data_IF_573713013751
#
_entry.id   IF_573713013751
#
_cell.length_a   1.000
_cell.length_b   1.000
_cell.length_c   1.000
_cell.angle_alpha   90.00
_cell.angle_beta   90.00
_cell.angle_gamma   90.00
#
_symmetry.space_group_name_H-M   'P 1'
#
loop_
_entity.id
_entity.type
_entity.pdbx_description
1 polymer ?
#
# COMPACT_ATOMS: atom_id res chain seq x y z
N UNK A 1 8.02 -7.94 22.27
CA UNK A 1 8.65 -9.22 23.22
C UNK A 1 7.49 -9.42 24.12
N UNK A 2 7.81 -8.34 25.44
CA UNK A 2 7.26 -9.31 26.97
C UNK A 2 5.85 -9.26 27.01
N UNK A 3 5.23 -8.37 25.62
CA UNK A 3 3.15 -8.84 25.87
C UNK A 3 3.02 -10.21 24.96
N UNK A 4 4.11 -10.55 24.36
CA UNK A 4 4.13 -12.26 23.59
C UNK A 4 4.79 -13.74 24.90
N UNK A 5 5.14 -12.74 25.97
CA UNK A 5 5.78 -13.35 26.75
C UNK A 5 4.56 -13.50 27.93
N UNK A 6 3.73 -12.99 27.61
CA UNK A 6 2.57 -12.61 28.97
C UNK A 6 1.75 -13.34 27.99
N UNK A 7 1.01 -13.27 27.09
CA UNK A 7 0.10 -14.22 26.59
C UNK A 7 0.89 -14.90 25.00
N UNK A 8 1.23 -16.14 25.35
CA UNK A 8 1.64 -17.16 23.94
C UNK A 8 0.73 -17.91 23.05
N UNK A 9 1.12 -17.27 22.47
CA UNK A 9 0.05 -17.81 21.43
C UNK A 9 -0.81 -17.00 20.50
N UNK A 10 -0.32 -15.95 21.08
CA UNK A 10 -1.35 -14.59 20.53
C UNK A 10 -0.27 -13.98 18.99
N UNK A 11 -1.33 -14.05 18.14
CA UNK A 11 -0.69 -13.75 16.95
C UNK A 11 -0.33 -12.03 16.72
N UNK A 12 -1.52 -11.34 17.46
CA UNK A 12 -1.86 -9.77 17.14
C UNK A 12 -0.26 -9.48 18.76
N UNK A 13 0.45 -7.67 17.49
CA UNK A 13 1.22 -7.48 18.22
C UNK A 13 1.06 -7.22 19.54
N UNK A 14 0.09 -6.65 20.32
CA UNK A 14 -0.56 -6.29 21.43
C UNK A 14 -2.00 -6.96 21.98
N UNK A 15 -2.12 -7.77 22.52
CA UNK A 15 -3.00 -8.74 22.82
C UNK A 15 -4.32 -7.40 23.39
N UNK A 16 -5.19 -7.54 23.14
CA UNK A 16 -6.29 -6.92 24.23
C UNK A 16 -6.08 -7.57 25.88
N UNK A 17 -6.45 -6.51 26.67
CA UNK A 17 -6.26 -7.18 27.83
C UNK A 17 -5.26 -7.61 28.55
N UNK A 18 -4.26 -7.90 27.57
CA UNK A 18 -2.81 -8.21 28.15
C UNK A 18 -2.26 -7.07 29.17
N UNK A 19 -2.20 -8.32 30.69
CA UNK A 19 -1.41 -7.27 31.47
C UNK A 19 -0.04 -7.83 31.58
N UNK A 20 0.90 -7.49 32.20
CA UNK A 20 2.23 -7.96 32.65
C UNK A 20 2.09 -8.18 33.57
N UNK A 21 2.73 -9.79 34.38
CA UNK A 21 2.97 -9.86 35.26
C UNK A 21 4.23 -9.17 35.84
N UNK A 22 4.01 -9.13 37.52
CA UNK A 22 5.44 -8.56 37.75
C UNK A 22 6.76 -9.23 38.03
N UNK A 23 6.71 -10.58 37.63
CA UNK A 23 7.93 -11.38 37.34
C UNK A 23 8.76 -10.91 36.21
N UNK A 24 7.44 -10.34 35.01
CA UNK A 24 8.02 -10.33 34.05
C UNK A 24 8.42 -8.58 33.77
N UNK A 25 8.02 -7.70 34.11
CA UNK A 25 8.65 -6.48 34.39
C UNK A 25 9.96 -6.57 35.66
N UNK A 26 9.99 -7.54 36.84
CA UNK A 26 11.07 -7.23 37.33
C UNK A 26 12.44 -7.96 36.26
N UNK A 27 11.74 -8.97 35.06
CA UNK A 27 13.56 -9.23 34.69
C UNK A 27 13.73 -8.38 33.85
N UNK A 28 13.02 -7.67 33.11
CA UNK A 28 13.45 -6.55 32.23
C UNK A 28 14.83 -5.51 32.71
N UNK A 29 15.54 -5.37 32.06
CA UNK A 29 16.88 -4.53 31.86
C UNK A 29 16.26 -3.32 32.23
N UNK A 30 17.25 -2.61 33.59
CA UNK A 30 16.50 -1.58 34.27
C UNK A 30 17.26 -0.42 33.43
N UNK A 31 18.44 -0.82 32.49
CA UNK A 31 19.28 0.43 32.60
C UNK A 31 19.29 0.63 30.84
N UNK A 32 18.17 0.11 30.77
CA UNK A 32 18.19 0.39 29.33
C UNK A 32 16.57 1.42 29.31
N UNK A 33 16.71 2.04 27.93
CA UNK A 33 14.95 2.62 27.85
C UNK A 33 14.36 1.93 26.70
N UNK A 34 12.88 1.92 27.47
CA UNK A 34 12.10 1.02 26.59
C UNK A 34 11.21 1.76 25.55
N UNK A 35 11.23 1.26 24.00
CA UNK A 35 10.19 1.74 22.94
C UNK A 35 9.34 0.89 22.97
N UNK A 36 8.08 1.90 23.49
CA UNK A 36 6.12 1.41 23.09
C UNK A 36 6.72 1.78 21.42
N UNK A 37 6.30 0.59 20.76
CA UNK A 37 6.46 0.25 19.25
C UNK A 37 4.88 0.18 18.82
N UNK A 38 3.82 0.85 18.48
CA UNK A 38 2.75 0.79 18.07
C UNK A 38 2.36 1.79 16.70
N UNK A 39 1.61 1.52 15.91
CA UNK A 39 0.99 1.76 14.93
C UNK A 39 -0.22 1.03 14.32
N UNK A 40 -0.85 0.05 14.87
CA UNK A 40 -1.93 -0.61 14.48
C UNK A 40 -3.04 -0.17 15.47
N UNK A 41 -2.97 0.39 16.46
CA UNK A 41 -3.86 0.09 17.83
C UNK A 41 -4.89 1.64 17.60
N UNK A 42 -5.93 1.30 17.36
CA UNK A 42 -6.93 1.97 16.85
C UNK A 42 -7.79 2.78 17.98
N UNK A 43 -7.61 2.11 18.78
CA UNK A 43 -8.75 1.78 20.34
C UNK A 43 -8.44 2.46 21.27
N UNK A 44 -8.61 3.96 21.86
CA UNK A 44 -8.09 4.27 22.87
C UNK A 44 -7.70 4.38 24.05
N UNK A 45 -8.85 3.05 24.76
CA UNK A 45 -8.72 2.35 25.64
C UNK A 45 -8.23 1.36 25.49
N UNK A 46 -7.39 0.50 24.93
CA UNK A 46 -6.55 -0.02 24.51
C UNK A 46 -4.69 1.29 24.67
N UNK A 47 -4.71 1.72 23.95
CA UNK A 47 -3.53 2.23 23.66
C UNK A 47 -3.53 3.37 24.98
N UNK A 48 -4.09 3.58 25.84
CA UNK A 48 -3.70 3.96 27.56
C UNK A 48 -3.56 3.20 28.25
N UNK A 49 -4.14 1.65 27.94
CA UNK A 49 -3.61 0.31 28.84
C UNK A 49 -2.07 0.15 28.50
N UNK A 50 -1.36 0.27 27.04
CA UNK A 50 -0.35 -0.30 26.90
C UNK A 50 0.19 0.54 27.33
N UNK A 51 0.33 2.00 27.08
CA UNK A 51 1.04 3.05 27.76
C UNK A 51 1.46 3.25 29.28
N UNK A 52 0.16 2.89 30.31
CA UNK A 52 0.72 2.32 31.27
C UNK A 52 1.18 0.90 31.66
N UNK A 53 1.10 -0.29 30.98
CA UNK A 53 1.92 -1.63 31.30
C UNK A 53 3.34 -1.19 30.96
N UNK A 54 3.46 0.10 29.77
CA UNK A 54 5.17 0.43 29.89
C UNK A 54 5.91 0.78 30.59
N UNK A 55 4.94 1.84 30.93
CA UNK A 55 5.77 3.11 32.33
C UNK A 55 6.34 2.10 33.57
N UNK A 56 5.27 0.55 33.53
CA UNK A 56 5.83 -0.08 34.52
C UNK A 56 6.74 -0.48 34.40
N UNK A 57 7.83 -0.66 33.16
CA UNK A 57 9.24 -0.95 33.06
C UNK A 57 10.00 -0.11 33.38
N UNK A 58 9.82 1.72 32.76
CA UNK A 58 10.88 2.23 33.33
C UNK A 58 9.63 3.61 32.76
N UNK A 59 10.06 4.91 33.47
CA UNK A 59 9.37 6.41 33.82
C UNK A 59 9.63 6.97 32.52
N UNK A 60 10.86 6.74 31.85
CA UNK A 60 11.08 7.12 30.31
C UNK A 60 10.96 6.47 29.59
N UNK A 61 9.72 5.49 29.00
CA UNK A 61 9.43 4.89 28.17
C UNK A 61 9.48 6.03 26.85
N UNK A 62 9.69 5.82 25.93
CA UNK A 62 9.61 6.48 24.45
C UNK A 62 8.40 5.85 23.77
N UNK A 63 8.15 6.68 22.70
CA UNK A 63 6.74 6.01 21.63
C UNK A 63 7.45 6.18 20.29
N UNK A 64 7.18 5.05 19.64
CA UNK A 64 7.50 4.92 18.20
C UNK A 64 6.07 4.84 17.26
N UNK A 65 5.83 5.73 16.92
CA UNK A 65 4.48 5.73 15.61
C UNK A 65 5.13 5.58 14.35
N UNK A 66 4.03 5.83 13.72
CA UNK A 66 4.30 5.25 12.01
C UNK A 66 3.61 5.91 10.88
N UNK A 67 3.81 6.31 10.23
CA UNK A 67 2.93 7.30 9.03
C UNK A 67 2.37 6.10 7.58
N UNK A 68 2.81 5.18 7.83
CA UNK A 68 2.06 4.05 6.58
C UNK A 68 2.92 4.00 5.19
N UNK A 69 4.45 4.34 5.10
CA UNK A 69 4.58 4.83 3.52
C UNK A 69 5.18 3.31 3.35
N UNK A 70 5.05 1.75 3.64
CA UNK A 70 5.63 0.55 3.67
C UNK A 70 4.50 -0.28 2.96
N UNK A 71 3.74 -0.09 2.99
CA UNK A 71 2.15 -1.30 1.87
C UNK A 71 2.31 -1.32 0.54
N UNK A 72 2.58 -0.48 -0.21
CA UNK A 72 3.14 -0.40 -1.31
C UNK A 72 2.90 1.04 -2.15
N UNK A 73 2.73 0.90 -3.18
CA UNK A 73 3.75 2.50 -3.83
C UNK A 73 2.41 3.60 -3.30
N UNK A 74 1.62 3.67 -2.51
CA UNK A 74 0.79 4.43 -2.47
C UNK A 74 0.78 4.68 -0.56
N UNK A 75 1.27 6.01 0.31
CA UNK A 75 1.33 5.71 1.10
C UNK A 75 -0.40 5.66 1.79
N UNK A 76 -0.61 4.89 2.83
CA UNK A 76 -1.88 4.83 3.71
C UNK A 76 -2.42 5.68 4.95
N UNK A 77 -2.78 6.70 4.24
CA UNK A 77 -2.69 7.83 4.79
C UNK A 77 -4.17 7.88 6.05
N UNK A 78 -5.05 6.87 5.48
CA UNK A 78 -6.21 6.78 6.33
C UNK A 78 -5.80 6.09 7.49
N UNK A 79 -5.20 4.85 7.67
CA UNK A 79 -4.69 4.33 8.88
C UNK A 79 -3.90 4.88 9.12
N UNK A 80 -2.84 5.80 8.77
CA UNK A 80 -1.83 7.16 9.58
C UNK A 80 -2.57 7.43 10.70
N UNK A 81 -3.24 8.49 9.99
CA UNK A 81 -4.34 9.16 10.63
C UNK A 81 -5.09 8.59 11.96
N UNK A 82 -6.25 7.96 11.68
CA UNK A 82 -6.68 6.65 13.00
C UNK A 82 -5.72 6.24 13.66
N UNK A 83 -4.31 6.18 13.48
CA UNK A 83 -3.19 5.40 14.40
C UNK A 83 -2.97 5.92 15.06
N UNK A 84 -1.96 7.52 14.37
CA UNK A 84 -1.44 8.41 15.02
C UNK A 84 -2.32 9.20 15.99
N UNK A 85 -3.88 10.08 15.95
CA UNK A 85 -4.44 10.24 16.62
C UNK A 85 -4.94 9.50 17.81
N UNK A 86 -4.91 8.51 17.81
CA UNK A 86 -5.39 7.79 18.90
C UNK A 86 -4.07 7.46 19.49
N UNK A 87 -2.94 7.32 19.19
CA UNK A 87 -1.60 6.42 19.88
C UNK A 87 -0.92 8.15 20.38
N UNK A 88 -0.78 9.29 19.61
CA UNK A 88 -0.50 10.38 20.48
C UNK A 88 -1.25 10.93 21.18
N UNK A 89 -2.09 11.13 20.85
CA UNK A 89 -3.19 11.15 21.94
C UNK A 89 -3.05 10.90 23.33
N UNK A 90 -3.13 9.72 23.73
CA UNK A 90 -2.72 8.80 24.44
C UNK A 90 -1.30 9.04 24.84
N UNK A 91 -0.47 8.52 24.24
CA UNK A 91 1.10 9.25 24.26
C UNK A 91 1.26 10.40 25.52
N UNK A 92 0.55 11.28 25.28
CA UNK A 92 0.48 12.90 25.72
C UNK A 92 -0.07 12.47 27.19
N UNK A 93 -1.45 12.12 27.40
CA UNK A 93 -1.96 11.90 28.19
C UNK A 93 -0.86 10.88 29.44
N UNK A 94 -0.06 9.72 28.65
CA UNK A 94 0.71 9.21 30.07
C UNK A 94 2.18 9.80 29.87
N UNK A 95 2.13 10.97 30.01
CA UNK A 95 2.94 11.78 29.70
C UNK A 95 4.46 11.46 29.23
N UNK A 96 3.94 10.77 28.26
CA UNK A 96 5.82 10.76 27.37
C UNK A 96 6.35 11.91 26.93
N UNK A 97 7.84 12.11 27.02
CA UNK A 97 8.50 13.04 26.70
C UNK A 97 8.74 13.01 25.43
N UNK A 98 9.56 11.95 24.65
CA UNK A 98 9.81 11.52 23.68
C UNK A 98 8.72 10.57 22.71
N UNK A 99 8.98 11.56 21.75
CA UNK A 99 8.20 10.36 20.57
C UNK A 99 9.10 10.54 18.91
N UNK A 100 8.74 8.96 18.35
CA UNK A 100 9.02 9.88 16.87
C UNK A 100 8.47 8.84 15.66
N UNK A 101 8.37 9.38 14.68
CA UNK A 101 7.34 8.66 13.71
C UNK A 101 8.42 7.89 12.86
N UNK A 102 8.12 6.87 12.87
CA UNK A 102 8.83 5.88 11.59
C UNK A 102 8.38 5.67 10.16
N UNK A 103 9.26 5.69 9.26
CA UNK A 103 8.96 5.46 7.92
C UNK A 103 9.16 4.57 7.40
N UNK A 104 8.61 3.29 7.32
CA UNK A 104 9.33 2.15 6.47
C UNK A 104 9.24 2.24 5.32
N UNK A 105 10.21 1.13 4.48
CA UNK A 105 9.85 0.77 3.33
C UNK A 105 10.30 -0.80 3.20
N UNK A 106 9.37 -1.35 4.04
CA UNK A 106 9.17 -3.22 3.29
C UNK A 106 8.37 -3.03 2.16
N UNK A 107 9.09 -4.69 1.86
CA UNK A 107 9.07 -4.97 0.44
C UNK A 107 9.14 -4.07 -0.92
N UNK A 108 10.35 -3.64 -1.06
CA UNK A 108 10.96 -2.73 -1.28
C UNK A 108 11.21 -0.85 -1.88
N UNK A 109 10.51 -0.78 -0.72
CA UNK A 109 10.14 0.47 -0.42
C UNK A 109 9.38 1.23 -1.63
N UNK A 110 8.20 0.80 -2.47
CA UNK A 110 7.58 0.95 -3.30
C UNK A 110 6.93 2.59 -3.07
N UNK A 111 6.35 2.98 -1.99
CA UNK A 111 6.33 4.33 -1.63
C UNK A 111 7.15 5.02 -1.43
N UNK A 112 7.15 6.38 -2.10
CA UNK A 112 8.63 7.39 -1.53
C UNK A 112 8.46 7.94 -0.30
N UNK A 113 9.32 7.30 1.14
CA UNK A 113 9.26 7.63 2.36
C UNK A 113 9.56 8.62 2.59
N UNK A 114 10.10 9.41 1.87
CA UNK A 114 10.16 10.90 2.45
C UNK A 114 9.16 11.65 1.89
N UNK A 115 8.41 11.64 0.76
CA UNK A 115 7.44 12.74 0.14
C UNK A 115 6.23 12.17 0.52
N UNK A 116 5.99 10.66 0.74
CA UNK A 116 5.00 10.02 0.68
C UNK A 116 4.73 9.95 2.48
N UNK A 117 5.89 10.37 3.88
CA UNK A 117 5.30 10.76 4.68
C UNK A 117 5.27 11.91 5.23
N UNK A 118 5.09 13.20 4.45
CA UNK A 118 5.38 14.35 4.53
C UNK A 118 3.63 14.91 5.08
N UNK A 119 2.63 14.02 4.87
CA UNK A 119 1.38 14.82 5.54
C UNK A 119 0.98 13.75 6.58
N UNK A 120 1.68 12.65 6.96
CA UNK A 120 1.62 11.66 7.99
C UNK A 120 2.57 12.49 9.58
N UNK A 121 3.92 13.13 8.59
CA UNK A 121 4.86 13.68 9.53
C UNK A 121 4.08 15.07 10.27
N UNK A 122 3.61 15.49 9.57
CA UNK A 122 2.78 17.05 10.14
C UNK A 122 1.95 16.52 10.80
N UNK A 123 1.16 15.25 10.77
CA UNK A 123 -0.24 15.49 11.31
C UNK A 123 0.73 15.02 12.40
N UNK A 124 1.43 13.96 13.00
CA UNK A 124 2.29 13.82 14.14
C UNK A 124 3.15 14.85 14.85
N UNK A 125 3.65 16.15 14.08
CA UNK A 125 4.16 16.80 14.82
C UNK A 125 2.98 18.09 15.51
N UNK A 126 1.66 18.03 14.71
CA UNK A 126 0.98 18.68 15.07
C UNK A 126 0.34 18.59 16.72
N UNK A 127 0.11 16.92 16.82
CA UNK A 127 -0.53 16.40 17.98
C UNK A 127 0.58 16.47 19.33
N UNK A 128 1.94 16.44 18.50
CA UNK A 128 3.16 16.18 19.83
C UNK A 128 2.96 17.83 19.98
N UNK A 129 2.87 18.92 19.28
CA UNK A 129 2.97 20.43 19.90
C UNK A 129 1.60 21.09 19.85
N UNK A 130 0.55 20.84 19.34
CA UNK A 130 -0.88 21.33 19.76
C UNK A 130 -2.34 20.88 19.96
N UNK A 131 -1.57 19.42 20.03
CA UNK A 131 -3.12 18.05 20.45
C UNK A 131 -3.70 17.87 19.28
N UNK A 132 -3.32 18.36 17.93
CA UNK A 132 -3.54 17.74 16.62
C UNK A 132 -5.30 18.23 16.61
N UNK A 133 -6.17 18.34 17.30
CA UNK A 133 -7.78 19.11 17.13
C UNK A 133 -8.21 19.65 15.79
N UNK A 134 -7.00 20.57 15.37
CA UNK A 134 -7.60 21.56 14.31
C UNK A 134 -6.94 20.96 12.75
N UNK A 135 -8.06 20.39 12.36
CA UNK A 135 -7.79 19.85 10.66
C UNK A 135 -7.08 21.54 9.52
N UNK A 136 -8.01 22.48 9.62
CA UNK A 136 -7.59 23.66 9.00
C UNK A 136 -6.41 24.40 9.47
N UNK A 137 -5.99 24.19 11.02
CA UNK A 137 -4.77 24.06 11.06
C UNK A 137 -3.59 23.50 10.63
N UNK A 138 -3.68 22.27 10.63
CA UNK A 138 -3.02 21.01 10.21
C UNK A 138 -2.43 22.23 8.71
N UNK A 139 -3.96 21.96 8.00
CA UNK A 139 -3.44 21.94 6.63
C UNK A 139 -2.84 23.33 6.05
N UNK A 140 -3.38 24.32 7.18
CA UNK A 140 -2.34 26.26 6.64
C UNK A 140 -0.99 25.46 6.38
N UNK A 141 -0.71 24.61 7.89
CA UNK A 141 0.74 24.69 8.24
C UNK A 141 0.85 23.88 7.54
N UNK A 142 0.48 22.91 6.52
CA UNK A 142 1.45 21.68 6.01
C UNK A 142 1.44 22.23 4.69
N UNK A 143 0.74 23.22 3.91
CA UNK A 143 1.00 24.50 2.67
C UNK A 143 1.86 25.50 3.32
N UNK A 144 2.08 25.80 4.41
CA UNK A 144 3.39 26.80 4.89
C UNK A 144 4.52 26.34 4.67
N UNK A 145 4.85 25.11 5.40
CA UNK A 145 5.38 24.18 5.35
C UNK A 145 6.54 23.64 3.95
N UNK A 146 5.31 23.38 2.86
CA UNK A 146 5.70 22.21 2.07
C UNK A 146 5.32 23.38 0.51
N UNK A 147 4.68 24.24 0.57
CA UNK A 147 4.12 25.32 -0.59
C UNK A 147 3.10 25.01 -1.25
N UNK A 148 2.48 23.69 -1.07
CA UNK A 148 2.09 22.53 -1.52
C UNK A 148 0.57 22.58 -0.83
N UNK A 149 -1.16 22.95 -0.83
CA UNK A 149 -1.92 22.52 0.05
C UNK A 149 -2.21 20.87 0.43
N UNK A 150 -2.44 20.27 1.39
CA UNK A 150 -2.67 19.06 1.94
C UNK A 150 -3.37 17.89 1.16
N UNK A 151 -4.29 18.63 0.46
CA UNK A 151 -5.64 17.65 -0.35
C UNK A 151 -5.16 17.09 -1.11
N UNK A 152 -4.09 17.46 -2.39
CA UNK A 152 -3.32 16.55 -3.22
C UNK A 152 -2.92 15.18 -1.98
N UNK A 153 -2.49 15.56 -1.67
CA UNK A 153 -1.81 14.34 -0.79
C UNK A 153 -2.81 13.02 0.08
N UNK A 154 -3.74 13.83 0.53
CA UNK A 154 -4.69 13.29 1.31
C UNK A 154 -5.79 12.38 0.00
N UNK A 155 -5.94 12.39 -0.79
CA UNK A 155 -6.61 12.43 -2.01
C UNK A 155 -5.66 10.74 -2.80
N UNK A 156 -4.24 10.64 -2.13
CA UNK A 156 -3.61 9.70 -2.50
C UNK A 156 -4.13 8.12 -2.06
N UNK A 157 -5.31 8.42 -1.11
CA UNK A 157 -6.38 7.31 -0.49
C UNK A 157 -7.16 6.85 -1.18
N UNK A 158 -7.29 7.47 -2.13
CA UNK A 158 -7.63 6.93 -3.33
C UNK A 158 -7.88 6.33 -3.95
N UNK A 159 -6.56 5.62 -4.35
CA UNK A 159 -5.95 4.30 -5.35
C UNK A 159 -5.92 3.18 -4.38
N UNK A 160 -6.03 3.48 -2.95
CA UNK A 160 -6.63 1.88 -2.43
C UNK A 160 -8.21 1.71 -2.24
N UNK A 161 -8.85 2.51 -2.58
CA UNK A 161 -10.78 2.96 -2.48
C UNK A 161 -11.24 2.53 -3.54
N UNK A 162 -11.26 1.08 -4.26
CA UNK A 162 -12.26 1.14 -5.38
C UNK A 162 -13.60 0.46 -4.74
N UNK A 163 -14.22 0.42 -3.67
CA UNK A 163 -15.27 -0.34 -3.19
C UNK A 163 -15.16 -1.28 -3.26
N UNK A 164 -13.84 -2.33 -2.47
CA UNK A 164 -13.76 -3.11 -1.97
C UNK A 164 -14.77 -3.14 -0.54
N UNK A 165 -15.56 -4.08 -0.32
CA UNK A 165 -16.09 -4.45 1.37
C UNK A 165 -15.00 -4.75 2.27
N UNK A 166 -13.85 -3.53 2.83
CA UNK A 166 -12.80 -3.77 3.65
C UNK A 166 -13.68 -3.34 4.77
N UNK A 167 -13.05 -3.99 5.91
CA UNK A 167 -13.03 -3.88 7.76
C UNK A 167 -12.41 -2.59 7.80
N UNK A 168 -12.96 -1.84 9.05
CA UNK A 168 -12.13 -1.31 9.69
C UNK A 168 -10.98 -2.33 10.18
N UNK A 169 -9.72 -1.41 9.92
CA UNK A 169 -8.52 -1.90 10.17
C UNK A 169 -7.66 -3.04 8.98
N UNK A 170 -8.67 -2.92 7.98
CA UNK A 170 -7.78 -3.96 7.59
C UNK A 170 -7.21 -2.78 6.41
N UNK A 171 -5.97 -3.32 6.02
CA UNK A 171 -5.23 -2.53 5.16
C UNK A 171 -5.25 -3.09 3.60
N UNK A 172 -5.64 -2.14 2.85
CA UNK A 172 -6.22 -2.70 1.30
C UNK A 172 -4.61 -1.98 0.81
N UNK A 173 -4.34 -2.97 -0.31
CA UNK A 173 -3.82 -2.28 -1.46
C UNK A 173 -4.18 -3.01 -2.63
N UNK A 174 -5.13 -2.17 -3.78
CA UNK A 174 -5.71 -3.12 -4.56
C UNK A 174 -5.00 -2.15 -5.83
N UNK A 175 -4.07 -1.20 -6.00
CA UNK A 175 -3.08 -0.52 -6.86
C UNK A 175 -2.03 -1.72 -6.54
N UNK A 176 -1.76 -2.10 -5.73
CA UNK A 176 -0.28 -3.00 -5.72
C UNK A 176 -0.73 -4.44 -6.17
N UNK A 177 -2.19 -5.23 -5.80
CA UNK A 177 -2.31 -5.93 -6.29
C UNK A 177 -2.84 -6.22 -7.87
N UNK A 178 -3.77 -5.09 -8.68
CA UNK A 178 -3.66 -4.83 -10.18
C UNK A 178 -2.60 -4.65 -11.00
N UNK A 179 -1.55 -3.91 -10.14
CA UNK A 179 0.11 -3.45 -10.98
C UNK A 179 0.74 -5.03 -10.85
N UNK A 180 0.88 -5.93 -9.87
CA UNK A 180 1.48 -6.36 -10.08
C UNK A 180 0.99 -7.86 -10.89
N UNK A 181 -0.26 -8.61 -10.55
CA UNK A 181 -0.75 -9.40 -11.00
C UNK A 181 -0.59 -10.16 -11.76
N UNK A 182 -0.04 -11.17 -12.33
CA UNK A 182 0.12 -11.94 -13.46
C UNK A 182 -0.89 -11.55 -15.13
N UNK A 183 -0.86 -11.09 -16.54
CA UNK A 183 -1.27 -10.61 -16.70
C UNK A 183 -2.25 -12.12 -17.73
N UNK A 184 -1.70 -13.18 -17.77
CA UNK A 184 -2.39 -14.33 -18.05
C UNK A 184 -2.72 -15.12 -17.01
N UNK A 185 -2.63 -14.90 -15.83
CA UNK A 185 -3.05 -15.40 -14.54
C UNK A 185 -3.99 -14.10 -13.37
N UNK A 186 -4.94 -13.91 -14.11
CA UNK A 186 -5.03 -12.41 -12.87
C UNK A 186 -6.43 -13.07 -11.52
N UNK A 187 -5.02 -13.02 -10.60
CA UNK A 187 -5.04 -13.98 -8.98
C UNK A 187 -6.68 -13.35 -8.52
N UNK A 188 -6.81 -11.76 -8.70
CA UNK A 188 -7.66 -10.91 -7.87
C UNK A 188 -8.91 -10.83 -8.98
N UNK A 189 -9.66 -11.52 -9.88
CA UNK A 189 -10.34 -11.07 -11.00
C UNK A 189 -11.98 -11.73 -10.15
N UNK A 190 -11.80 -12.59 -9.55
CA UNK A 190 -13.13 -12.80 -8.50
C UNK A 190 -13.12 -11.55 -7.51
N UNK A 191 -12.38 -11.25 -6.88
CA UNK A 191 -12.15 -10.09 -5.64
C UNK A 191 -12.79 -8.90 -6.34
N UNK A 192 -12.23 -8.39 -7.66
CA UNK A 192 -12.87 -7.24 -8.32
C UNK A 192 -13.37 -7.22 -9.21
N UNK A 193 -14.84 -8.45 -8.97
CA UNK A 193 -16.12 -8.79 -9.80
C UNK A 193 -16.96 -7.74 -9.19
N UNK A 194 -17.99 -7.02 -10.32
CA UNK A 194 -18.63 -6.11 -10.70
C UNK A 194 -18.41 -5.10 -10.19
N UNK A 195 -16.77 -4.41 -9.80
CA UNK A 195 -16.17 -2.73 -9.94
C UNK A 195 -16.00 -2.64 -11.24
N UNK A 196 -15.48 -1.63 -11.04
CA UNK A 196 -15.20 -0.58 -11.96
C UNK A 196 -13.61 -0.11 -12.53
N UNK A 197 -12.48 -0.77 -12.16
CA UNK A 197 -11.40 -0.40 -11.29
C UNK A 197 -10.74 0.37 -12.79
N UNK A 198 -10.64 0.19 -14.25
CA UNK A 198 -10.10 0.67 -14.81
C UNK A 198 -10.45 2.62 -14.76
N UNK A 199 -11.82 2.64 -14.91
CA UNK A 199 -12.48 4.16 -14.75
C UNK A 199 -11.92 4.68 -13.53
N UNK A 200 -11.95 3.67 -12.33
CA UNK A 200 -11.24 4.44 -11.40
C UNK A 200 -9.96 4.78 -11.67
N UNK A 201 -9.32 4.18 -11.95
CA UNK A 201 -7.81 4.72 -12.01
C UNK A 201 -7.73 5.59 -13.53
N UNK A 202 -8.59 5.61 -14.16
CA UNK A 202 -8.18 6.79 -14.78
C UNK A 202 -8.67 8.49 -14.69
N UNK A 203 -9.72 8.16 -13.92
CA UNK A 203 -10.20 9.43 -13.10
C UNK A 203 -8.64 10.07 -12.52
N UNK A 204 -8.40 8.56 -11.40
CA UNK A 204 -7.02 9.31 -10.84
C UNK A 204 -5.88 9.97 -10.93
N UNK A 205 -5.90 9.04 -12.47
CA UNK A 205 -4.44 9.50 -13.12
C UNK A 205 -4.56 11.14 -13.85
N UNK A 206 -5.61 10.87 -14.50
CA UNK A 206 -6.14 12.63 -15.12
C UNK A 206 -6.24 13.44 -13.83
N UNK A 207 -6.75 13.39 -12.39
CA UNK A 207 -6.71 14.28 -11.12
C UNK A 207 -5.35 14.43 -10.58
N UNK A 208 -4.33 13.22 -11.02
CA UNK A 208 -2.82 13.72 -10.47
C UNK A 208 -2.21 14.19 -11.51
N UNK A 209 -2.91 14.15 -12.82
CA UNK A 209 -1.44 14.49 -14.06
C UNK A 209 -1.92 16.52 -13.67
N UNK A 210 -3.24 16.63 -13.29
CA UNK A 210 -4.07 17.88 -13.20
C UNK A 210 -3.08 18.46 -11.74
N UNK A 211 -2.90 17.69 -10.92
CA UNK A 211 -1.88 17.96 -9.29
C UNK A 211 -0.84 18.44 -9.72
N UNK A 212 0.40 17.46 -10.49
CA UNK A 212 1.65 18.16 -11.55
C UNK A 212 1.68 19.17 -11.76
N UNK A 213 0.84 19.78 -12.77
CA UNK A 213 0.69 20.92 -13.13
C UNK A 213 0.45 22.05 -12.30
N UNK A 214 -0.58 21.84 -11.16
CA UNK A 214 -0.60 22.93 -10.11
C UNK A 214 0.23 23.43 -9.43
N UNK A 215 1.18 22.19 -8.93
CA UNK A 215 2.47 21.88 -8.20
C UNK A 215 3.29 21.84 -8.41
N UNK A 216 4.13 22.81 -9.32
CA UNK A 216 5.50 22.50 -9.65
C UNK A 216 6.76 21.79 -8.87
N UNK A 217 6.26 22.21 -7.72
CA UNK A 217 7.43 21.46 -6.46
C UNK A 217 7.06 19.82 -6.65
N UNK A 218 6.62 19.71 -6.58
CA UNK A 218 5.51 18.40 -6.34
C UNK A 218 5.78 17.53 -7.88
N UNK A 219 5.84 18.63 -8.61
CA UNK A 219 5.44 17.73 -10.30
C UNK A 219 5.69 16.12 -10.66
N UNK A 220 6.98 15.50 -10.38
CA UNK A 220 7.88 14.43 -10.51
C UNK A 220 6.60 13.45 -9.54
N UNK A 221 6.42 13.63 -8.19
CA UNK A 221 5.82 13.33 -7.18
C UNK A 221 4.51 12.65 -7.58
N UNK A 222 3.92 13.88 -8.23
CA UNK A 222 2.01 14.05 -8.54
C UNK A 222 2.05 13.21 -9.79
N UNK A 223 3.34 13.75 -10.64
CA UNK A 223 3.01 13.00 -12.14
C UNK A 223 3.24 11.11 -12.32
N UNK A 224 4.37 10.69 -10.77
CA UNK A 224 4.29 9.34 -10.98
C UNK A 224 3.41 8.80 -10.31
N UNK A 225 2.09 9.28 -10.03
CA UNK A 225 0.77 8.95 -9.28
C UNK A 225 0.06 8.87 -10.75
N UNK A 226 -0.11 10.02 -11.35
CA UNK A 226 -0.58 9.99 -12.89
C UNK A 226 -0.30 8.91 -13.52
N UNK A 227 1.04 8.55 -13.78
CA UNK A 227 1.07 7.19 -14.81
C UNK A 227 0.88 6.13 -13.69
N UNK A 228 1.15 5.92 -12.49
CA UNK A 228 0.61 4.59 -11.47
C UNK A 228 -0.53 4.34 -12.15
N UNK A 229 -1.75 5.36 -12.40
CA UNK A 229 -2.99 5.61 -12.58
C UNK A 229 -3.19 5.12 -14.04
N UNK A 230 -2.17 5.06 -15.02
CA UNK A 230 -2.42 5.51 -16.53
C UNK A 230 -1.99 3.62 -16.33
N UNK A 231 -0.72 3.71 -15.84
CA UNK A 231 -0.44 1.74 -16.07
C UNK A 231 -1.34 0.61 -15.05
N UNK A 232 -1.96 1.25 -14.16
CA UNK A 232 -2.89 -0.12 -13.58
C UNK A 232 -4.21 0.35 -14.62
N UNK A 233 -4.90 1.00 -15.28
CA UNK A 233 -6.09 0.95 -15.98
C UNK A 233 -5.63 0.47 -16.99
N UNK A 234 -4.48 0.38 -17.55
CA UNK A 234 -4.40 0.15 -18.71
C UNK A 234 -5.00 -1.64 -18.54
N UNK A 235 -4.19 -2.15 -17.76
CA UNK A 235 -3.83 -3.07 -17.30
C UNK A 235 -5.72 -3.79 -16.82
N UNK A 236 -6.37 -3.29 -15.81
CA UNK A 236 -7.45 -3.23 -15.70
C UNK A 236 -8.38 -3.06 -17.37
N UNK A 237 -7.91 -2.68 -18.17
CA UNK A 237 -8.69 -2.60 -19.66
C UNK A 237 -8.63 -4.07 -20.40
N UNK A 238 -6.77 -4.28 -20.30
CA UNK A 238 -6.47 -5.63 -20.85
C UNK A 238 -7.28 -6.75 -20.34
N UNK A 239 -7.08 -7.27 -19.21
CA UNK A 239 -7.64 -8.23 -18.04
C UNK A 239 -9.15 -8.02 -18.65
N UNK A 240 -9.94 -6.63 -18.44
CA UNK A 240 -11.40 -6.99 -18.90
C UNK A 240 -11.72 -7.80 -20.53
N UNK A 241 -10.60 -7.33 -21.22
CA UNK A 241 -11.04 -7.94 -22.81
C UNK A 241 -10.77 -9.10 -23.46
N UNK A 242 -9.53 -9.56 -22.59
CA UNK A 242 -8.23 -10.67 -22.52
C UNK A 242 -9.23 -12.49 -22.38
N UNK A 243 -9.76 -12.36 -20.93
CA UNK A 243 -10.65 -13.18 -20.55
C UNK A 243 -11.52 -13.76 -21.33
N UNK A 244 -12.40 -12.66 -21.42
CA UNK A 244 -13.88 -12.79 -22.24
C UNK A 244 -13.50 -13.39 -23.67
N UNK A 245 -13.05 -12.95 -24.35
CA UNK A 245 -12.24 -12.78 -25.83
C UNK A 245 -12.23 -14.32 -25.89
N UNK A 246 -10.90 -14.97 -25.12
CA UNK A 246 -10.46 -16.24 -25.07
C UNK A 246 -11.81 -17.18 -24.77
N UNK A 247 -12.43 -17.26 -23.62
CA UNK A 247 -13.48 -18.53 -23.29
C UNK A 247 -14.91 -17.82 -24.00
N UNK A 248 -14.50 -17.02 -24.97
CA UNK A 248 -15.73 -17.16 -26.46
C UNK A 248 -15.33 -17.92 -27.38
N UNK A 249 -13.63 -17.93 -27.94
CA UNK A 249 -13.41 -18.37 -28.81
C UNK A 249 -13.38 -17.70 -30.14
N UNK A 250 -13.34 -15.97 -29.46
CA UNK A 250 -13.46 -14.86 -30.05
C UNK A 250 -12.25 -14.27 -30.51
N UNK A 251 -11.65 -14.89 -31.65
CA UNK A 251 -10.02 -14.69 -32.18
C UNK A 251 -9.93 -13.23 -32.71
N UNK A 252 -11.10 -12.68 -33.70
CA UNK A 252 -11.17 -11.52 -34.04
C UNK A 252 -10.96 -10.68 -32.95
N UNK A 253 -12.08 -10.51 -31.98
CA UNK A 253 -11.55 -9.99 -30.72
C UNK A 253 -10.73 -9.91 -30.40
N UNK A 254 -9.77 -11.09 -29.83
CA UNK A 254 -7.94 -11.53 -29.73
C UNK A 254 -7.21 -10.42 -30.41
N UNK A 255 -7.70 -10.51 -31.76
CA UNK A 255 -6.64 -9.79 -32.64
C UNK A 255 -6.59 -8.34 -32.55
N UNK A 256 -8.12 -7.53 -32.63
CA UNK A 256 -8.50 -6.22 -32.93
C UNK A 256 -8.38 -5.67 -32.02
N UNK A 257 -9.12 -6.40 -30.54
CA UNK A 257 -8.99 -5.38 -29.12
C UNK A 257 -8.62 -5.39 -28.41
N UNK A 258 -7.88 -7.26 -27.97
CA UNK A 258 -7.02 -7.37 -27.07
C UNK A 258 -5.76 -7.43 -27.07
N UNK A 259 -4.96 -8.19 -28.40
CA UNK A 259 -4.06 -7.13 -28.94
C UNK A 259 -3.27 -6.09 -28.68
N UNK A 260 -3.74 -5.01 -29.13
CA UNK A 260 -3.85 -3.53 -28.44
C UNK A 260 -3.61 -3.09 -27.60
N UNK A 261 -4.47 -3.62 -26.69
CA UNK A 261 -4.48 -3.42 -25.25
C UNK A 261 -3.69 -3.71 -24.33
N UNK A 262 -3.37 -4.77 -24.77
CA UNK A 262 -1.84 -5.50 -24.10
C UNK A 262 -0.31 -4.35 -24.80
N UNK A 263 -0.20 -3.72 -25.86
CA UNK A 263 0.93 -3.52 -26.56
C UNK A 263 0.31 -2.07 -25.71
N UNK A 264 -0.55 -1.02 -25.38
CA UNK A 264 -1.04 0.06 -24.84
C UNK A 264 -0.48 -0.32 -23.30
N UNK A 265 -0.44 -1.80 -22.51
CA UNK A 265 0.13 -1.72 -21.37
C UNK A 265 1.02 -2.16 -21.17
N UNK A 266 2.08 -2.45 -21.92
CA UNK A 266 3.22 -2.76 -22.04
C UNK A 266 3.74 -1.17 -22.06
N UNK A 267 3.53 -0.48 -22.78
CA UNK A 267 4.28 1.15 -23.20
C UNK A 267 3.76 1.78 -21.69
N UNK A 268 2.33 1.37 -21.13
CA UNK A 268 2.23 2.20 -19.88
C UNK A 268 3.30 1.79 -18.25
N UNK A 269 3.36 0.31 -18.60
CA UNK A 269 4.30 0.04 -17.62
C UNK A 269 5.76 0.26 -17.55
N UNK A 270 6.18 0.55 -18.98
CA UNK A 270 7.82 0.98 -19.45
C UNK A 270 7.50 2.84 -19.30
N UNK A 271 6.53 3.32 -18.75
CA UNK A 271 6.55 4.64 -18.76
C UNK A 271 6.31 4.66 -17.15
N UNK A 272 5.65 3.98 -16.64
CA UNK A 272 5.75 3.99 -15.58
C UNK A 272 7.19 3.50 -14.47
N UNK A 273 8.31 3.01 -15.12
CA UNK A 273 8.95 2.33 -14.77
C UNK A 273 10.32 3.91 -15.30
N UNK A 274 9.63 4.48 -16.21
CA UNK A 274 11.04 5.48 -16.53
C UNK A 274 10.08 6.92 -14.98
N UNK A 275 9.23 6.84 -14.80
CA UNK A 275 8.95 7.92 -14.25
C UNK A 275 9.05 8.03 -12.23
N UNK A 276 9.18 6.44 -12.43
CA UNK A 276 9.27 5.83 -10.70
C UNK A 276 10.77 6.04 -10.74
N UNK A 277 11.49 5.78 -11.74
CA UNK A 277 13.09 5.57 -11.57
C UNK A 277 13.56 7.34 -11.45
N UNK A 278 13.12 8.08 -12.35
CA UNK A 278 13.34 9.79 -12.03
C UNK A 278 13.24 9.94 -10.49
N UNK A 279 12.17 9.73 -10.13
CA UNK A 279 11.30 9.79 -9.09
C UNK A 279 12.11 9.72 -7.77
N UNK A 280 12.67 8.32 -7.94
CA UNK A 280 13.90 7.69 -6.75
C UNK A 280 14.89 8.65 -7.09
N UNK A 281 15.71 8.73 -7.99
CA UNK A 281 16.66 9.24 -8.00
C UNK A 281 17.25 10.40 -8.19
N UNK A 282 16.06 11.34 -7.96
CA UNK A 282 15.77 12.82 -7.70
C UNK A 282 15.76 12.87 -5.91
N UNK A 283 15.09 11.58 -5.25
CA UNK A 283 14.59 12.39 -3.98
C UNK A 283 15.97 10.89 -3.33
N UNK A 284 16.33 9.96 -3.49
CA UNK A 284 16.57 8.80 -2.51
C UNK A 284 18.24 8.60 -3.29
N UNK A 285 19.16 7.64 -2.51
CA UNK A 285 20.65 6.88 -3.48
C UNK A 285 19.56 6.14 -4.30
N UNK A 286 20.25 6.03 -5.12
CA UNK A 286 20.12 4.89 -6.07
C UNK A 286 19.83 3.32 -5.45
N UNK A 287 21.27 3.10 -4.42
CA UNK A 287 20.64 1.44 -3.87
C UNK A 287 19.17 0.78 -3.92
N UNK A 288 18.23 -0.51 -3.95
CA UNK A 288 17.25 -0.44 -3.54
C UNK A 288 16.57 -0.02 -4.54
N UNK A 289 16.42 0.79 -5.73
CA UNK A 289 15.88 1.16 -7.07
C UNK A 289 15.56 -0.40 -7.95
N UNK A 290 16.71 -0.91 -7.63
CA UNK A 290 16.70 -2.31 -8.58
C UNK A 290 15.81 -3.16 -8.15
N UNK A 291 15.50 -3.33 -7.40
CA UNK A 291 13.98 -4.13 -7.05
C UNK A 291 12.87 -3.52 -7.41
N UNK A 292 12.68 -2.66 -7.62
CA UNK A 292 11.47 -1.95 -8.50
C UNK A 292 11.59 -2.40 -9.72
N UNK A 293 12.87 -2.06 -10.62
CA UNK A 293 13.40 -2.36 -11.43
C UNK A 293 12.85 -3.61 -12.44
N UNK A 294 13.90 -4.52 -11.68
CA UNK A 294 13.26 -6.04 -11.53
C UNK A 294 11.58 -6.25 -11.77
N UNK A 295 10.77 -6.20 -10.63
CA UNK A 295 9.64 -6.35 -10.76
C UNK A 295 8.91 -5.59 -11.88
N UNK A 296 9.16 -3.89 -12.30
CA UNK A 296 8.65 -3.72 -13.40
C UNK A 296 8.91 -4.91 -15.10
N UNK A 297 10.30 -5.12 -14.82
CA UNK A 297 10.72 -5.41 -16.13
C UNK A 297 10.03 -7.08 -16.15
N UNK A 298 9.94 -7.76 -15.06
CA UNK A 298 9.12 -9.19 -14.83
C UNK A 298 7.83 -9.17 -15.19
N UNK A 299 6.98 -7.62 -14.98
CA UNK A 299 5.91 -7.38 -15.67
C UNK A 299 5.48 -7.08 -17.15
N UNK A 300 6.43 -6.79 -17.39
CA UNK A 300 6.40 -6.30 -18.94
C UNK A 300 7.22 -7.59 -20.01
N UNK A 301 8.20 -8.19 -19.45
CA UNK A 301 8.44 -9.74 -19.94
C UNK A 301 7.05 -10.08 -20.03
N UNK A 302 6.24 -10.56 -18.67
CA UNK A 302 4.79 -11.52 -18.62
C UNK A 302 3.91 -10.59 -19.55
N UNK A 303 4.01 -9.54 -19.61
CA UNK A 303 2.89 -8.98 -21.04
C UNK A 303 3.51 -9.46 -22.11
N UNK A 304 4.69 -8.92 -22.43
CA UNK A 304 5.29 -10.31 -23.94
C UNK A 304 4.87 -10.96 -24.07
N UNK A 305 4.87 -11.96 -23.00
CA UNK A 305 4.55 -13.44 -23.26
C UNK A 305 2.92 -13.79 -23.35
N UNK A 306 2.32 -12.70 -22.70
CA UNK A 306 0.80 -12.94 -22.76
C UNK A 306 0.48 -12.19 -24.46
N UNK A 307 0.73 -11.68 -25.07
CA UNK A 307 0.53 -10.94 -26.00
C UNK A 307 1.50 -11.84 -27.43
N UNK A 308 2.37 -12.42 -27.16
CA UNK A 308 2.66 -14.10 -27.82
C UNK A 308 1.29 -15.30 -27.82
N UNK A 309 1.17 -15.39 -26.69
CA UNK A 309 -0.07 -16.61 -26.67
C UNK A 309 -1.74 -15.54 -27.28
N UNK A 310 -1.71 -14.69 -26.59
CA UNK A 310 -2.99 -13.92 -27.48
C UNK A 310 -3.01 -14.15 -29.06
N UNK A 311 -1.53 -13.53 -29.64
CA UNK A 311 -1.73 -13.72 -30.93
C UNK A 311 -1.76 -15.00 -31.59
N UNK A 312 -0.82 -16.08 -30.75
CA UNK A 312 -1.38 -17.65 -31.37
C UNK A 312 -2.42 -17.95 -31.46
N UNK A 313 -3.55 -17.74 -29.97
CA UNK A 313 -5.24 -17.62 -29.86
C UNK A 313 -5.77 -17.27 -31.40
N UNK A 314 -5.49 -16.00 -32.00
CA UNK A 314 -6.02 -15.06 -32.61
C UNK A 314 -5.96 -15.94 -33.89
N UNK A 315 -4.60 -16.17 -34.27
CA UNK A 315 -4.26 -16.93 -35.47
C UNK A 315 -4.59 -18.23 -35.66
N UNK A 316 -5.05 -18.84 -34.40
CA UNK A 316 -5.47 -20.67 -34.80
C UNK A 316 -4.23 -21.25 -34.55
N UNK A 317 -3.25 -20.96 -33.86
CA UNK A 317 -2.11 -21.60 -33.21
C UNK A 317 -2.54 -22.23 -31.81
N UNK A 318 -2.96 -21.64 -31.15
CA UNK A 318 -3.86 -22.07 -29.66
C UNK A 318 -5.01 -22.25 -29.87
N UNK A 319 -5.84 -23.10 -29.39
CA UNK A 319 -7.73 -23.06 -29.23
C UNK A 319 -8.02 -22.92 -27.93
N UNK A 320 -6.96 -22.56 -26.74
CA UNK A 320 -7.02 -22.48 -26.00
C UNK A 320 -5.97 -21.42 -24.65
N UNK A 321 -6.20 -20.62 -23.93
CA UNK A 321 -5.46 -20.52 -22.78
C UNK A 321 -5.52 -20.40 -21.44
N UNK A 322 -5.49 -21.70 -20.97
CA UNK A 322 -6.07 -22.03 -19.57
C UNK A 322 -6.03 -21.22 -18.43
N UNK A 323 -5.14 -20.22 -18.42
CA UNK A 323 -4.77 -19.50 -17.24
C UNK A 323 -5.70 -18.52 -17.49
N UNK A 324 -6.17 -18.38 -18.69
CA UNK A 324 -7.27 -16.91 -18.50
C UNK A 324 -8.65 -17.52 -18.23
N UNK A 325 -8.82 -18.88 -19.19
CA UNK A 325 -9.94 -19.25 -19.00
C UNK A 325 -10.28 -19.99 -17.49
N UNK A 326 -9.81 -20.15 -17.01
CA UNK A 326 -10.22 -21.55 -15.42
C UNK A 326 -10.96 -20.34 -14.80
N UNK A 327 -11.53 -21.10 -14.01
CA UNK A 327 -12.76 -19.97 -12.74
C UNK A 327 -11.87 -19.58 -11.85
N UNK A 328 -11.97 -18.45 -11.80
CA UNK A 328 -10.85 -17.73 -10.42
C UNK A 328 -11.61 -17.86 -8.48
N UNK A 329 -10.87 -18.56 -8.08
CA UNK A 329 -11.91 -18.30 -6.87
C UNK A 329 -11.14 -16.78 -6.23
N UNK A 330 -12.21 -16.26 -5.10
CA UNK A 330 -11.79 -15.23 -4.53
C UNK A 330 -10.15 -15.68 -4.02
N UNK A 331 -9.36 -14.36 -3.92
CA UNK A 331 -8.18 -14.63 -3.57
C UNK A 331 -7.39 -13.72 -2.10
N UNK A 332 -7.93 -12.51 -2.39
CA UNK A 332 -8.27 -11.94 -0.75
C UNK A 332 -9.30 -12.30 0.03
N UNK A 333 -9.81 -12.63 0.03
CA UNK A 333 -11.12 -13.11 0.56
C UNK A 333 -11.29 -14.41 1.37
N UNK A 334 -10.82 -14.00 2.88
CA UNK A 334 -10.65 -15.38 3.65
C UNK A 334 -12.44 -16.11 4.54
N UNK A 335 -12.18 -17.29 4.70
CA UNK A 335 -13.19 -18.25 5.27
C UNK A 335 -14.11 -17.08 6.11
N UNK A 336 -13.27 -16.85 7.32
CA UNK A 336 -14.06 -15.86 7.99
C UNK A 336 -14.75 -14.32 7.60
N UNK A 337 -14.57 -14.13 6.32
CA UNK A 337 -15.09 -13.24 5.89
C UNK A 337 -13.95 -11.55 5.90
N UNK A 338 -13.01 -11.94 6.07
CA UNK A 338 -12.31 -10.45 6.57
C UNK A 338 -11.26 -11.07 5.38
N UNK A 339 -10.21 -9.76 4.68
CA UNK A 339 -9.45 -9.47 3.18
C UNK A 339 -8.40 -10.07 3.96
N UNK A 340 -7.63 -10.56 3.38
CA UNK A 340 -6.32 -11.26 3.39
C UNK A 340 -5.30 -9.41 3.04
N UNK A 341 -4.36 -9.41 4.21
CA UNK A 341 -3.60 -8.41 3.64
C UNK A 341 -2.49 -8.55 3.01
N UNK A 342 -2.45 -8.92 1.50
CA UNK A 342 -1.76 -9.24 0.73
C UNK A 342 -0.59 -7.94 0.04
N UNK A 343 0.61 -7.20 0.86
CA UNK A 343 1.03 -6.13 0.77
C UNK A 343 2.40 -6.80 0.58
N UNK A 344 2.90 -7.77 0.01
CA UNK A 344 4.19 -8.52 -0.53
C UNK A 344 3.97 -9.02 -2.29
N UNK A 345 4.65 -9.09 -2.77
CA UNK A 345 4.96 -8.84 -4.16
C UNK A 345 4.75 -10.42 -4.91
N UNK A 346 5.61 -10.91 -3.86
CA UNK A 346 5.64 -12.64 -4.13
C UNK A 346 4.00 -12.93 -4.64
N UNK A 347 3.25 -12.57 -3.40
CA UNK A 347 1.65 -12.83 -3.54
C UNK A 347 0.90 -12.63 -3.94
N UNK A 348 1.48 -10.98 -4.54
CA UNK A 348 0.43 -10.41 -5.60
C UNK A 348 0.90 -11.36 -7.33
N UNK A 349 1.99 -11.25 -7.34
CA UNK A 349 2.84 -11.33 -8.31
C UNK A 349 1.82 -13.19 -9.19
N UNK A 350 1.96 -14.18 -8.50
CA UNK A 350 1.87 -15.87 -8.85
C UNK A 350 0.87 -16.19 -6.94
N UNK A 351 0.45 -17.02 -7.50
CA UNK A 351 -0.45 -18.05 -6.74
C UNK A 351 0.82 -19.05 -6.28
N UNK A 352 2.14 -18.80 -7.08
CA UNK A 352 2.98 -20.11 -6.92
C UNK A 352 4.20 -19.07 -5.93
N UNK A 353 4.40 -20.06 -5.11
CA UNK A 353 5.61 -19.06 -4.41
C UNK A 353 6.88 -18.84 -4.76
N UNK A 354 7.09 -17.96 -5.07
CA UNK A 354 8.18 -16.66 -5.96
C UNK A 354 9.41 -16.82 -5.10
N UNK A 355 8.97 -16.32 -3.87
CA UNK A 355 10.16 -16.27 -2.71
C UNK A 355 9.93 -16.74 -1.42
N UNK A 356 10.75 -17.17 -0.74
CA UNK A 356 10.58 -17.81 0.28
C UNK A 356 11.00 -16.82 1.27
N UNK A 357 9.48 -16.86 1.94
CA UNK A 357 9.81 -16.12 3.09
C UNK A 357 9.95 -16.99 4.43
N UNK A 358 10.92 -17.06 4.92
CA UNK A 358 11.07 -17.51 6.95
C UNK A 358 10.06 -17.02 7.96
#
# INVERSE_FOLDING_TARGET
>A
MYFHMAQPGSTAAYPAGCTLSEAIVAAAPKDIDLVYWDYYTEDGALARHLFAEHARFSADTLFAGGVYTWNGPVPDYDKAEATTRVLMTACREAGVRQAFATMWGDDGAECSPLLGGLLGLQLFAEIAYNGGRDDDALDARFEACTGCPAQPFRALGAFNRIGLDARPGDVMNPVKQLLYEDPLMPLFEADFAGLEPEAHYRVLAARYARYAEENPAFADFFGFYAQLGCAVAAKCAYRAAAAPAVRRGDRRAAEKDVLPLCDACIEEVRALARCWRALWMNSLRPFGFEVIDIRLSAQIGRLETARERIGAFAQGRLDDIPELTEEKLPYLKRADGTLANLNIWSACVSPTNVSWSF
#
